data_IF_956116858746
#
_entry.id   IF_956116858746
#
_cell.length_a   1.000
_cell.length_b   1.000
_cell.length_c   1.000
_cell.angle_alpha   90.00
_cell.angle_beta   90.00
_cell.angle_gamma   90.00
#
_symmetry.space_group_name_H-M   'P 1'
#
loop_
_entity.id
_entity.type
_entity.pdbx_description
1 polymer ?
#
# COMPACT_ATOMS: atom_id res chain seq x y z
N UNK A 1 -7.03 23.73 9.47
CA UNK A 1 -7.91 23.61 8.36
C UNK A 1 -8.22 21.98 8.45
N UNK A 2 -9.61 21.27 8.21
CA UNK A 2 -9.36 20.40 7.94
C UNK A 2 -9.03 19.44 6.84
N UNK A 3 -8.23 18.60 6.27
CA UNK A 3 -7.63 17.98 4.78
C UNK A 3 -8.80 16.87 4.30
N UNK A 4 -9.14 18.12 3.43
CA UNK A 4 -10.27 17.93 2.40
C UNK A 4 -10.16 16.25 2.13
N UNK A 5 -10.76 15.47 1.48
CA UNK A 5 -10.84 14.48 1.15
C UNK A 5 -10.00 14.28 -0.05
N UNK A 6 -10.71 15.43 -0.74
CA UNK A 6 -9.01 15.17 -2.13
C UNK A 6 -7.46 15.17 -1.92
N UNK A 7 -7.22 16.12 -0.81
CA UNK A 7 -5.68 16.32 -0.60
C UNK A 7 -5.21 14.63 0.02
N UNK A 8 -6.05 14.04 0.59
CA UNK A 8 -5.60 12.56 1.38
C UNK A 8 -6.03 11.99 -0.24
N UNK A 9 -6.43 11.54 -0.85
CA UNK A 9 -6.35 10.97 -1.84
C UNK A 9 -5.43 11.26 -3.11
N UNK A 10 -5.62 12.59 -3.10
CA UNK A 10 -3.74 13.06 -3.68
C UNK A 10 -2.67 12.57 -3.15
N UNK A 11 -2.30 12.70 -2.31
CA UNK A 11 -1.15 12.12 -1.28
C UNK A 11 -1.62 10.45 -1.25
N UNK A 12 -2.56 9.64 -1.30
CA UNK A 12 -2.64 8.57 -1.55
C UNK A 12 -2.30 7.85 -3.15
N UNK A 13 -3.07 8.63 -3.86
CA UNK A 13 -2.69 8.06 -5.47
C UNK A 13 -0.70 8.75 -5.48
N UNK A 14 -0.53 9.67 -5.17
CA UNK A 14 1.10 9.73 -5.42
C UNK A 14 1.57 8.63 -4.65
N UNK A 15 1.69 8.58 -3.72
CA UNK A 15 2.30 7.71 -3.12
C UNK A 15 2.29 5.67 -3.90
N UNK A 16 0.75 5.76 -4.24
CA UNK A 16 0.84 4.22 -5.13
C UNK A 16 1.46 4.41 -6.25
N UNK A 17 1.51 5.72 -6.78
CA UNK A 17 3.01 5.99 -8.06
C UNK A 17 4.04 5.64 -7.88
N UNK A 18 4.57 6.24 -6.82
CA UNK A 18 5.76 6.22 -6.37
C UNK A 18 6.23 4.54 -6.19
N UNK A 19 4.87 4.07 -5.29
CA UNK A 19 5.50 1.94 -5.54
C UNK A 19 5.87 1.78 -6.50
N UNK A 20 4.79 2.29 -7.63
CA UNK A 20 5.18 1.35 -9.34
C UNK A 20 6.42 1.97 -9.79
N UNK A 21 6.83 2.94 -9.63
CA UNK A 21 8.26 3.15 -10.23
C UNK A 21 9.68 3.04 -9.14
N UNK A 22 9.73 2.07 -8.49
CA UNK A 22 10.58 1.40 -7.81
C UNK A 22 10.93 -0.29 -8.28
N UNK A 23 12.10 0.20 -9.73
CA UNK A 23 12.60 -1.00 -10.54
C UNK A 23 13.57 -1.15 -8.79
N UNK A 24 12.84 -2.44 -8.71
CA UNK A 24 13.38 -3.12 -7.58
C UNK A 24 14.59 -3.95 -7.32
N UNK A 25 15.65 -3.96 -6.86
CA UNK A 25 16.51 -5.08 -6.76
C UNK A 25 16.49 -6.42 -6.09
N UNK A 26 15.74 -6.65 -6.67
CA UNK A 26 15.74 -8.53 -6.09
C UNK A 26 14.83 -8.69 -5.43
N UNK A 27 13.99 -9.76 -5.51
CA UNK A 27 12.59 -10.40 -4.61
C UNK A 27 12.32 -9.91 -3.33
N UNK A 28 13.72 -10.38 -2.46
CA UNK A 28 13.61 -9.69 -0.84
C UNK A 28 13.01 -8.42 -0.40
N UNK A 29 13.87 -7.53 -1.34
CA UNK A 29 13.80 -5.79 -1.35
C UNK A 29 12.21 -5.64 -2.01
N UNK A 30 12.03 -6.41 -2.51
CA UNK A 30 10.31 -6.10 -3.16
C UNK A 30 9.54 -6.39 -2.01
N UNK A 31 9.40 -7.45 -1.70
CA UNK A 31 8.60 -7.51 0.03
C UNK A 31 9.02 -6.58 0.89
N UNK A 32 9.60 -6.00 1.23
CA UNK A 32 10.29 -4.97 2.28
C UNK A 32 9.63 -3.47 2.07
N UNK A 33 9.78 -3.35 0.73
CA UNK A 33 9.41 -2.29 -0.27
C UNK A 33 7.83 -2.39 -0.27
N UNK A 34 6.78 -3.17 -0.35
CA UNK A 34 5.68 -3.93 -0.33
C UNK A 34 5.30 -3.36 1.12
N UNK A 35 5.99 -3.80 1.98
CA UNK A 35 5.18 -3.99 3.82
C UNK A 35 5.13 -2.52 3.43
N UNK A 36 6.75 -1.50 3.69
CA UNK A 36 6.36 -0.08 3.68
C UNK A 36 5.66 0.31 2.83
N UNK A 37 5.22 0.16 1.70
CA UNK A 37 4.45 1.22 0.38
C UNK A 37 2.60 1.16 1.75
N UNK A 38 2.61 -0.61 2.11
CA UNK A 38 1.51 -0.77 2.95
C UNK A 38 1.08 0.38 3.80
N UNK A 39 2.18 -0.07 4.71
CA UNK A 39 2.44 0.79 5.97
C UNK A 39 1.82 2.59 5.87
N UNK A 40 2.40 2.89 5.09
CA UNK A 40 2.75 4.34 4.30
C UNK A 40 1.23 4.31 3.67
N UNK A 41 0.46 4.04 3.14
CA UNK A 41 -0.64 3.97 2.51
C UNK A 41 -1.63 3.63 3.41
N UNK A 42 -1.83 2.96 4.27
CA UNK A 42 -2.20 3.06 5.81
C UNK A 42 -2.49 4.22 6.34
N UNK A 43 -1.51 4.52 6.83
CA UNK A 43 -1.11 6.06 7.35
C UNK A 43 -1.86 6.86 6.65
N UNK A 44 -1.61 7.40 5.38
CA UNK A 44 -2.23 8.29 4.70
C UNK A 44 -3.93 7.76 4.02
N UNK A 45 -4.89 6.89 4.52
CA UNK A 45 -5.70 5.95 3.80
C UNK A 45 -6.60 7.62 4.17
N UNK A 46 -7.25 7.76 2.76
CA UNK A 46 -8.28 8.59 2.95
C UNK A 46 -9.40 8.09 3.78
N UNK A 47 -10.07 9.00 4.33
CA UNK A 47 -11.38 9.02 5.40
C UNK A 47 -12.00 9.87 4.20
N UNK A 48 -13.47 9.05 4.49
CA UNK A 48 -14.49 9.84 4.18
C UNK A 48 -15.13 10.99 5.06
N UNK A 49 -16.11 11.76 5.05
CA UNK A 49 -17.10 13.07 5.54
C UNK A 49 -17.14 12.64 6.99
N UNK A 50 -17.48 11.24 7.20
CA UNK A 50 -17.71 10.39 8.45
C UNK A 50 -16.42 10.31 9.37
N UNK A 51 -15.15 10.38 8.76
CA UNK A 51 -13.62 10.06 9.27
C UNK A 51 -13.50 8.68 9.11
N UNK A 52 -14.28 8.02 8.54
CA UNK A 52 -14.12 6.30 8.34
C UNK A 52 -13.19 6.39 6.98
N UNK A 53 -12.18 5.20 6.77
CA UNK A 53 -11.47 4.76 5.97
C UNK A 53 -12.58 4.32 4.73
N UNK A 54 -12.22 5.17 3.71
CA UNK A 54 -12.58 4.73 2.32
C UNK A 54 -12.65 3.41 1.66
N UNK A 55 -13.94 2.66 1.42
CA UNK A 55 -14.12 1.48 1.19
C UNK A 55 -12.96 1.34 0.17
N UNK A 56 -13.57 2.23 -0.98
CA UNK A 56 -12.14 1.54 -2.09
C UNK A 56 -10.89 1.68 -1.66
N UNK A 57 -10.32 2.62 -0.68
CA UNK A 57 -8.80 2.79 -0.68
C UNK A 57 -8.41 1.17 0.44
N UNK A 58 -9.65 0.77 1.37
CA UNK A 58 -9.43 -0.02 2.02
C UNK A 58 -9.16 -1.64 0.92
N UNK A 59 -10.29 -1.37 0.03
CA UNK A 59 -9.95 -2.78 -1.05
C UNK A 59 -8.62 -2.78 -1.72
N UNK A 60 -8.35 -1.92 -1.71
CA UNK A 60 -6.56 -1.54 -2.51
C UNK A 60 -5.58 -2.00 -1.31
N UNK A 61 -5.78 -1.68 -0.38
CA UNK A 61 -5.27 -2.12 0.58
C UNK A 61 -4.50 -3.93 0.80
N UNK A 62 -5.83 -4.03 0.99
CA UNK A 62 -6.20 -5.40 1.40
C UNK A 62 -5.25 -6.65 -0.07
N UNK A 63 -5.88 -5.51 -1.27
CA UNK A 63 -5.30 -6.38 -2.55
C UNK A 63 -3.64 -6.61 -2.31
N UNK A 64 -3.00 -5.47 -2.09
CA UNK A 64 -1.49 -5.24 -1.66
C UNK A 64 -1.14 -6.66 -0.60
N UNK A 65 -1.50 -6.07 0.53
CA UNK A 65 -1.44 -6.93 1.34
C UNK A 65 -2.17 -8.54 0.84
N UNK A 66 -2.52 -9.11 0.07
CA UNK A 66 -2.29 -10.50 -0.12
C UNK A 66 -1.17 -10.66 -1.18
N UNK A 67 -1.37 -10.09 -1.84
CA UNK A 67 0.00 -9.88 -2.83
C UNK A 67 1.40 -9.94 -1.91
N UNK A 68 1.58 -9.28 -1.04
CA UNK A 68 2.78 -9.33 -0.04
C UNK A 68 2.09 -10.87 0.67
N UNK A 69 1.38 -11.33 1.27
CA UNK A 69 1.39 -12.86 1.88
C UNK A 69 1.99 -13.87 0.60
N UNK A 70 1.28 -13.46 -0.39
CA UNK A 70 1.97 -14.66 -1.42
C UNK A 70 2.92 -14.79 -2.01
N UNK A 71 3.60 -12.69 -1.61
CA UNK A 71 5.16 -12.88 -2.39
C UNK A 71 6.04 -13.89 -0.88
N UNK A 72 5.58 -13.42 0.04
CA UNK A 72 6.03 -14.12 1.59
C UNK A 72 6.12 -15.72 1.51
N UNK A 73 5.10 -16.07 1.18
CA UNK A 73 4.70 -17.78 0.46
C UNK A 73 5.45 -18.48 0.01
N UNK A 74 5.64 -17.58 -0.96
CA UNK A 74 6.59 -18.16 -2.20
C UNK A 74 8.22 -18.09 -1.78
N UNK A 75 8.62 -16.94 -1.36
CA UNK A 75 9.89 -16.76 -0.70
C UNK A 75 10.27 -18.21 0.50
N UNK A 76 9.15 -18.44 1.65
CA UNK A 76 9.45 -19.17 1.87
C UNK A 76 9.64 -21.06 1.62
N UNK A 77 8.66 -20.99 0.56
CA UNK A 77 9.05 -22.34 -0.38
C UNK A 77 9.84 -22.19 -1.21
N UNK A 78 10.84 -21.19 -1.46
CA UNK A 78 11.95 -21.00 -2.78
C UNK A 78 13.16 -21.30 -1.63
N UNK A 79 13.22 -20.74 -0.19
CA UNK A 79 14.13 -21.22 0.67
C UNK A 79 14.49 -22.44 1.54
N UNK A 80 13.53 -22.97 1.24
CA UNK A 80 13.49 -24.54 1.93
C UNK A 80 13.58 -25.53 1.11
#
# INVERSE_FOLDING_TARGET
>A
MARTTKDDWKAWNEERKRFAKREANGFTAEIEALELHIKTLRGICPKDTAGYPHSRALFELNKLQERLNEARKYLASVAG
#
